data_IF_770891316624
#
_entry.id   IF_770891316624
#
_cell.length_a   1.000
_cell.length_b   1.000
_cell.length_c   1.000
_cell.angle_alpha   90.00
_cell.angle_beta   90.00
_cell.angle_gamma   90.00
#
_symmetry.space_group_name_H-M   'P 1'
#
loop_
_entity.id
_entity.type
_entity.pdbx_description
1 polymer ?
#
# COMPACT_ATOMS: atom_id res chain seq x y z
N UNK A 1 -2.11 -26.32 -22.70
CA UNK A 1 -2.24 -25.25 -21.71
C UNK A 1 -2.89 -23.86 -21.64
N UNK A 2 -3.88 -23.52 -21.50
CA UNK A 2 -4.65 -21.90 -22.20
C UNK A 2 -3.28 -21.20 -21.21
N UNK A 3 -3.12 -20.30 -22.16
CA UNK A 3 -2.34 -19.17 -21.83
C UNK A 3 -3.07 -18.23 -20.63
N UNK A 4 -2.81 -18.18 -19.35
CA UNK A 4 -3.27 -16.84 -18.16
C UNK A 4 -3.05 -15.98 -18.78
N UNK A 5 -4.32 -15.01 -18.56
CA UNK A 5 -4.03 -13.28 -18.75
C UNK A 5 -3.15 -12.49 -17.56
N UNK A 6 -2.47 -11.93 -18.31
CA UNK A 6 -1.44 -10.84 -18.07
C UNK A 6 -1.83 -10.31 -16.97
N UNK A 7 -1.60 -10.16 -15.73
CA UNK A 7 -2.20 -8.57 -14.77
C UNK A 7 -1.26 -7.93 -14.85
N UNK A 8 -2.18 -6.61 -14.56
CA UNK A 8 -1.97 -5.30 -14.77
C UNK A 8 -1.37 -5.29 -13.24
N UNK A 9 -0.98 -4.97 -12.75
CA UNK A 9 0.09 -4.33 -11.00
C UNK A 9 0.97 -3.29 -11.49
N UNK A 10 0.72 -2.62 -10.63
CA UNK A 10 1.98 -1.61 -10.34
C UNK A 10 3.16 -2.02 -9.48
N UNK A 11 4.44 -1.64 -9.84
CA UNK A 11 5.93 -1.87 -9.23
C UNK A 11 5.80 -2.53 -7.66
N UNK A 12 5.23 -1.51 -6.49
CA UNK A 12 4.61 -1.13 -5.02
C UNK A 12 4.05 -2.30 -4.87
N UNK A 13 3.25 -2.91 -5.50
CA UNK A 13 2.41 -4.20 -5.57
C UNK A 13 2.88 -5.29 -5.17
N UNK A 14 3.71 -5.41 -6.48
CA UNK A 14 4.30 -6.32 -6.97
C UNK A 14 5.80 -6.79 -5.90
N UNK A 15 6.13 -5.74 -6.00
CA UNK A 15 7.94 -5.81 -5.18
C UNK A 15 7.09 -6.12 -3.34
N UNK A 16 5.96 -5.65 -3.00
CA UNK A 16 5.62 -5.80 -1.79
C UNK A 16 5.64 -7.69 -1.69
N UNK A 17 5.71 -8.19 -2.71
CA UNK A 17 5.05 -9.61 -2.50
C UNK A 17 6.58 -10.68 -1.60
N UNK A 18 5.65 -11.49 -0.90
CA UNK A 18 6.71 -12.11 0.16
C UNK A 18 5.79 -13.98 -0.09
N UNK A 19 4.76 -14.50 -1.08
CA UNK A 19 4.15 -15.27 -0.84
C UNK A 19 4.52 -16.08 -2.54
N UNK A 20 5.07 -16.68 -2.34
CA UNK A 20 5.14 -17.97 -3.84
C UNK A 20 4.42 -19.04 -3.38
N UNK A 21 3.60 -19.42 -4.54
CA UNK A 21 2.96 -21.22 -4.65
C UNK A 21 3.88 -21.62 -5.72
N UNK A 22 4.53 -22.41 -5.13
CA UNK A 22 5.33 -23.55 -6.27
C UNK A 22 4.22 -24.29 -7.10
N UNK A 23 4.09 -24.63 -8.14
CA UNK A 23 3.80 -25.57 -8.66
C UNK A 23 4.36 -27.01 -8.38
N UNK A 24 3.52 -28.17 -8.20
CA UNK A 24 4.68 -29.41 -7.63
C UNK A 24 4.36 -30.01 -9.67
N UNK A 25 5.53 -30.03 -9.91
CA UNK A 25 5.72 -30.46 -10.93
C UNK A 25 6.26 -29.65 -12.66
N UNK A 26 7.34 -30.75 -13.26
CA UNK A 26 8.12 -30.16 -14.31
C UNK A 26 7.33 -28.73 -15.58
N UNK A 27 5.86 -28.75 -15.60
CA UNK A 27 5.12 -28.04 -16.02
C UNK A 27 4.09 -27.90 -15.29
N UNK A 28 3.60 -27.50 -14.25
CA UNK A 28 3.08 -26.35 -13.45
C UNK A 28 4.00 -25.22 -13.09
N UNK A 29 2.88 -24.19 -13.31
CA UNK A 29 3.23 -22.99 -13.41
C UNK A 29 3.34 -22.31 -11.52
N UNK A 30 4.55 -21.57 -11.06
CA UNK A 30 4.41 -20.75 -10.37
C UNK A 30 3.74 -19.87 -10.12
N UNK A 31 3.08 -19.11 -8.96
CA UNK A 31 2.17 -18.23 -8.91
C UNK A 31 3.14 -17.42 -7.53
N UNK A 32 3.20 -16.07 -7.91
CA UNK A 32 3.01 -14.89 -6.49
C UNK A 32 1.78 -14.62 -6.11
N UNK A 33 1.96 -14.34 -4.95
CA UNK A 33 0.36 -13.66 -4.50
C UNK A 33 0.54 -12.40 -3.84
N UNK A 34 0.35 -11.34 -3.87
CA UNK A 34 0.41 -10.14 -3.37
C UNK A 34 0.03 -9.43 -2.06
N UNK A 35 0.43 -8.88 -1.59
CA UNK A 35 -1.07 -8.37 -0.74
C UNK A 35 -1.76 -7.99 -0.94
N UNK A 36 -2.64 -7.35 -2.17
CA UNK A 36 -4.22 -7.27 -2.54
C UNK A 36 -4.31 -8.30 -3.05
N UNK A 37 -3.97 -9.48 -2.87
CA UNK A 37 -4.58 -10.72 -3.72
C UNK A 37 -4.54 -11.28 -4.85
N UNK A 38 -3.32 -10.65 -5.57
CA UNK A 38 -3.05 -10.96 -7.07
C UNK A 38 -2.29 -12.44 -6.72
N UNK A 39 -3.13 -13.00 -7.68
CA UNK A 39 -2.15 -14.44 -7.76
C UNK A 39 -1.45 -14.80 -9.30
N UNK A 40 -0.21 -13.32 -9.13
CA UNK A 40 0.12 -13.84 -10.21
C UNK A 40 1.74 -15.05 -10.89
N UNK A 41 1.30 -15.30 -12.27
CA UNK A 41 1.92 -15.91 -13.05
C UNK A 41 2.66 -15.19 -13.73
N UNK A 42 1.76 -14.16 -14.84
CA UNK A 42 2.49 -13.20 -15.51
C UNK A 42 1.68 -11.54 -15.54
N UNK A 43 2.46 -10.86 -15.80
CA UNK A 43 1.87 -9.95 -16.07
C UNK A 43 2.21 -8.82 -17.36
N UNK A 44 1.33 -7.81 -17.60
CA UNK A 44 1.56 -6.71 -18.56
C UNK A 44 1.70 -5.58 -17.69
N UNK A 45 3.12 -4.86 -17.71
CA UNK A 45 3.74 -3.88 -17.54
C UNK A 45 3.86 -2.44 -18.59
N UNK A 46 3.57 -1.35 -18.16
CA UNK A 46 4.33 0.07 -18.77
C UNK A 46 5.15 0.54 -18.36
N UNK A 47 6.42 1.56 -18.66
CA UNK A 47 7.23 2.29 -17.68
C UNK A 47 8.04 2.46 -18.49
N UNK A 48 9.18 3.46 -18.15
CA UNK A 48 10.62 3.92 -18.29
C UNK A 48 11.11 2.84 -18.32
N UNK A 49 12.12 2.41 -19.32
CA UNK A 49 13.27 1.36 -19.36
C UNK A 49 14.30 2.57 -18.73
N UNK A 50 14.85 2.35 -17.45
CA UNK A 50 15.91 3.77 -17.01
C UNK A 50 17.37 2.75 -17.78
N UNK A 51 17.93 1.62 -17.56
CA UNK A 51 18.93 0.95 -17.33
C UNK A 51 18.92 -0.25 -18.42
N UNK A 52 19.91 -0.94 -19.01
CA UNK A 52 20.08 -2.59 -19.75
C UNK A 52 21.69 -2.32 -19.37
N UNK A 53 21.48 -3.78 -18.41
CA UNK A 53 23.31 -3.74 -18.31
C UNK A 53 22.86 -5.31 -18.30
N UNK A 54 24.63 -5.66 -18.81
CA UNK A 54 25.11 -6.56 -19.02
C UNK A 54 25.36 -7.47 -17.46
N UNK A 55 25.08 -8.86 -16.96
CA UNK A 55 25.34 -9.11 -15.67
C UNK A 55 26.64 -10.21 -15.79
N UNK A 56 26.50 -10.55 -17.04
CA UNK A 56 27.92 -11.40 -17.37
C UNK A 56 28.86 -11.05 -18.26
N UNK A 57 29.68 -10.97 -18.28
CA UNK A 57 31.21 -10.73 -19.06
C UNK A 57 30.68 -11.58 -20.37
N UNK A 58 30.13 -11.17 -21.45
CA UNK A 58 29.91 -11.72 -22.77
C UNK A 58 28.16 -11.11 -23.23
N UNK A 59 27.73 -10.25 -22.38
CA UNK A 59 26.55 -9.37 -22.94
C UNK A 59 25.32 -10.79 -23.14
N UNK A 60 24.92 -12.11 -22.96
CA UNK A 60 24.36 -13.06 -22.94
C UNK A 60 23.11 -12.49 -21.65
N UNK A 61 23.53 -11.91 -21.08
CA UNK A 61 22.31 -12.13 -19.40
C UNK A 61 22.60 -10.83 -19.07
N UNK A 62 20.99 -10.17 -19.29
CA UNK A 62 20.54 -8.56 -19.56
C UNK A 62 19.94 -8.82 -18.20
N UNK A 63 20.18 -7.60 -17.15
CA UNK A 63 18.96 -6.90 -16.09
C UNK A 63 19.47 -5.78 -16.74
N UNK A 64 17.57 -5.52 -16.22
CA UNK A 64 17.16 -3.86 -17.21
C UNK A 64 16.19 -3.58 -16.12
N UNK A 65 15.76 -2.03 -15.96
CA UNK A 65 14.76 -1.85 -14.93
C UNK A 65 13.81 -1.02 -15.77
N UNK A 66 12.69 -1.03 -15.60
CA UNK A 66 11.69 -0.53 -15.70
C UNK A 66 10.88 0.06 -14.76
N UNK A 67 10.82 1.53 -14.93
CA UNK A 67 10.58 2.50 -13.62
C UNK A 67 9.02 2.83 -14.13
N UNK A 68 7.64 2.16 -12.87
CA UNK A 68 6.53 3.20 -13.27
C UNK A 68 6.28 4.17 -12.14
N UNK A 69 5.27 4.71 -12.07
CA UNK A 69 4.78 6.15 -10.90
C UNK A 69 5.05 5.54 -9.58
N UNK A 70 5.28 4.16 -9.25
CA UNK A 70 4.93 3.43 -7.86
C UNK A 70 6.59 2.74 -7.26
N UNK A 71 7.28 3.12 -8.37
CA UNK A 71 8.24 2.33 -8.34
C UNK A 71 9.32 1.66 -9.81
N UNK A 72 10.19 0.21 -9.36
CA UNK A 72 11.05 -0.21 -10.44
C UNK A 72 10.62 -1.42 -10.47
N UNK A 73 10.77 -2.18 -11.73
CA UNK A 73 10.62 -3.94 -12.13
C UNK A 73 12.13 -4.30 -12.16
N UNK A 74 12.58 -5.18 -11.59
CA UNK A 74 14.07 -6.17 -12.08
C UNK A 74 13.45 -7.01 -13.33
N UNK A 75 14.11 -6.46 -14.09
CA UNK A 75 13.97 -7.90 -15.70
C UNK A 75 15.22 -8.49 -15.69
N UNK A 76 14.93 -9.55 -16.12
CA UNK A 76 15.94 -10.69 -16.10
C UNK A 76 16.03 -11.20 -17.74
N UNK A 77 17.11 -11.49 -18.63
CA UNK A 77 16.69 -11.32 -19.87
C UNK A 77 17.32 -12.31 -20.36
N UNK A 78 18.07 -13.68 -20.96
CA UNK A 78 19.03 -14.50 -21.10
C UNK A 78 18.92 -15.16 -22.63
N UNK A 79 19.55 -16.21 -22.66
CA UNK A 79 19.67 -16.76 -24.06
C UNK A 79 18.36 -18.36 -24.29
N UNK A 80 17.73 -17.76 -23.51
CA UNK A 80 16.19 -18.64 -23.58
C UNK A 80 15.39 -17.71 -24.50
N UNK A 81 15.48 -16.22 -24.33
CA UNK A 81 14.64 -15.51 -24.46
C UNK A 81 15.29 -14.24 -25.75
N UNK A 82 15.47 -15.00 -26.52
CA UNK A 82 16.18 -14.32 -27.74
C UNK A 82 15.57 -12.72 -28.01
N UNK A 83 14.73 -13.25 -28.73
CA UNK A 83 13.58 -11.95 -29.22
C UNK A 83 13.85 -11.06 -28.24
N UNK A 84 13.35 -11.15 -26.94
CA UNK A 84 13.12 -10.08 -25.74
C UNK A 84 14.87 -9.47 -25.49
N UNK A 85 15.41 -10.34 -25.11
CA UNK A 85 16.85 -10.12 -25.15
C UNK A 85 17.37 -8.84 -26.20
N UNK A 86 17.29 -9.44 -27.72
CA UNK A 86 17.59 -8.49 -28.95
C UNK A 86 17.29 -7.53 -28.78
N UNK A 87 15.61 -7.09 -28.41
CA UNK A 87 14.99 -6.01 -28.27
C UNK A 87 15.35 -5.13 -27.04
N UNK A 88 15.64 -5.61 -26.45
CA UNK A 88 16.22 -5.00 -24.85
C UNK A 88 17.48 -4.45 -25.15
N UNK A 89 18.39 -5.02 -25.99
CA UNK A 89 19.77 -4.36 -26.62
C UNK A 89 19.50 -3.13 -27.12
N UNK A 90 18.21 -3.29 -28.20
CA UNK A 90 18.20 -2.13 -29.72
C UNK A 90 17.52 -1.07 -28.66
N UNK A 91 17.09 -0.75 -27.63
CA UNK A 91 16.53 -0.25 -27.08
C UNK A 91 17.03 0.94 -25.97
N UNK A 92 17.51 1.92 -26.76
CA UNK A 92 18.35 2.98 -25.97
C UNK A 92 17.69 3.30 -25.07
N UNK A 93 17.89 3.67 -23.47
CA UNK A 93 17.14 4.22 -22.15
C UNK A 93 17.75 5.83 -22.25
N UNK A 94 16.89 6.80 -21.73
CA UNK A 94 15.26 6.16 -21.32
C UNK A 94 14.62 5.96 -22.31
N UNK A 95 13.54 5.10 -22.26
CA UNK A 95 12.26 4.85 -23.43
C UNK A 95 10.99 3.78 -22.93
N UNK A 96 10.11 4.34 -23.34
CA UNK A 96 8.68 4.34 -22.66
C UNK A 96 8.42 2.95 -23.68
N UNK A 97 8.48 1.55 -22.77
CA UNK A 97 8.20 0.17 -22.84
C UNK A 97 7.30 -0.55 -22.13
N UNK A 98 6.49 -1.42 -23.05
CA UNK A 98 5.65 -2.24 -22.77
C UNK A 98 6.06 -3.66 -22.53
N UNK A 99 6.13 -4.49 -21.33
CA UNK A 99 6.84 -5.43 -21.39
C UNK A 99 5.57 -6.63 -20.65
N UNK A 100 5.32 -7.81 -21.45
CA UNK A 100 4.42 -8.72 -21.02
C UNK A 100 5.80 -9.77 -20.34
N UNK A 101 5.67 -10.38 -19.39
CA UNK A 101 6.64 -11.17 -18.39
C UNK A 101 6.04 -12.37 -17.50
N UNK A 102 6.88 -13.22 -17.22
CA UNK A 102 6.38 -13.98 -16.46
C UNK A 102 7.59 -14.06 -15.27
N UNK A 103 6.74 -14.13 -14.21
CA UNK A 103 7.21 -13.84 -12.75
C UNK A 103 8.10 -15.06 -12.16
N UNK A 104 9.59 -14.73 -11.48
CA UNK A 104 10.65 -15.26 -11.06
C UNK A 104 10.81 -14.39 -9.47
N UNK A 105 10.93 -15.60 -8.89
CA UNK A 105 11.46 -15.55 -7.44
C UNK A 105 12.75 -15.90 -7.47
N UNK A 106 13.67 -15.42 -6.28
CA UNK A 106 14.83 -15.88 -6.06
C UNK A 106 15.20 -15.61 -4.93
N UNK A 107 15.46 -16.08 -3.64
CA UNK A 107 16.05 -16.45 -2.51
C UNK A 107 17.55 -15.90 -1.86
N UNK A 108 18.04 -14.81 -1.83
CA UNK A 108 19.88 -15.38 -1.79
C UNK A 108 20.36 -15.47 -0.40
N UNK A 109 19.52 -15.02 1.04
CA UNK A 109 19.46 -15.47 2.17
C UNK A 109 18.43 -16.06 2.95
N UNK A 110 18.47 -16.76 3.65
CA UNK A 110 17.21 -16.99 4.65
C UNK A 110 16.28 -15.87 4.93
N UNK A 111 14.72 -16.56 4.12
CA UNK A 111 13.66 -15.43 4.87
C UNK A 111 13.22 -14.26 3.55
N UNK A 112 13.99 -13.33 2.92
CA UNK A 112 13.79 -12.53 2.06
C UNK A 112 13.39 -13.02 0.64
N UNK A 113 12.11 -13.05 0.41
CA UNK A 113 11.81 -13.56 -0.94
C UNK A 113 12.13 -12.00 -1.92
N UNK A 114 12.74 -11.81 -3.04
CA UNK A 114 13.13 -11.26 -4.43
C UNK A 114 12.19 -11.58 -5.44
N UNK A 115 11.40 -10.53 -6.17
CA UNK A 115 10.46 -10.61 -7.52
C UNK A 115 10.99 -10.39 -8.61
N UNK A 116 11.57 -10.68 -9.10
CA UNK A 116 11.97 -10.23 -11.05
C UNK A 116 11.02 -10.69 -12.53
N UNK A 117 11.11 -10.55 -13.10
CA UNK A 117 10.63 -10.36 -14.67
C UNK A 117 11.43 -11.45 -15.34
N UNK A 118 11.13 -12.38 -15.83
CA UNK A 118 11.47 -12.46 -17.21
C UNK A 118 10.71 -11.89 -18.22
N UNK A 119 11.15 -11.65 -19.37
CA UNK A 119 10.27 -10.95 -20.11
C UNK A 119 10.21 -11.74 -21.44
N UNK A 120 8.81 -11.93 -21.95
CA UNK A 120 8.25 -12.70 -23.07
C UNK A 120 8.13 -12.33 -24.47
N UNK A 121 7.68 -10.69 -24.20
CA UNK A 121 7.89 -9.29 -25.25
C UNK A 121 7.83 -8.11 -24.71
N UNK A 122 8.66 -7.59 -25.28
CA UNK A 122 9.30 -6.03 -25.04
C UNK A 122 8.86 -5.17 -26.08
N UNK A 123 8.15 -4.45 -26.36
CA UNK A 123 8.13 -3.14 -27.42
C UNK A 123 8.02 -2.06 -26.49
N UNK A 124 8.97 -1.17 -27.37
CA UNK A 124 8.34 0.45 -27.02
C UNK A 124 7.22 1.05 -27.22
N UNK A 125 7.02 2.09 -26.73
CA UNK A 125 5.01 2.02 -26.78
C UNK A 125 5.19 3.94 -26.57
N UNK A 126 4.20 4.64 -27.04
CA UNK A 126 3.97 6.05 -27.11
C UNK A 126 3.60 5.79 -25.70
N UNK A 127 3.70 7.73 -25.30
CA UNK A 127 3.50 8.13 -23.81
C UNK A 127 1.87 7.93 -23.44
N UNK A 128 0.43 8.18 -24.14
CA UNK A 128 -0.49 7.79 -24.39
C UNK A 128 -0.98 6.22 -23.97
N UNK A 129 -0.03 5.63 -24.51
CA UNK A 129 -0.26 4.04 -24.16
C UNK A 129 0.31 4.02 -23.25
N UNK A 130 1.15 4.46 -22.17
CA UNK A 130 2.21 4.43 -21.31
C UNK A 130 0.72 4.81 -19.89
N UNK A 131 -0.36 5.99 -19.93
CA UNK A 131 -1.07 6.37 -19.61
C UNK A 131 -2.17 5.42 -19.65
N UNK A 132 -2.94 5.41 -20.43
CA UNK A 132 -3.72 4.15 -20.49
C UNK A 132 -3.52 3.36 -19.62
N UNK A 133 -2.43 2.32 -19.37
CA UNK A 133 -1.87 1.31 -18.58
C UNK A 133 -1.73 2.05 -17.49
N UNK A 134 -1.48 3.08 -17.03
CA UNK A 134 -1.75 3.69 -15.11
C UNK A 134 -3.15 3.84 -15.13
N UNK A 135 -3.83 4.57 -15.78
CA UNK A 135 -5.33 4.58 -15.80
C UNK A 135 -5.52 3.16 -15.80
N UNK A 136 -5.87 2.09 -16.38
CA UNK A 136 -6.04 0.43 -16.23
C UNK A 136 -5.66 0.22 -14.90
N UNK A 137 -4.34 0.20 -14.66
CA UNK A 137 -4.07 -0.43 -13.40
C UNK A 137 -4.35 -0.32 -12.31
N UNK A 138 -4.48 1.49 -12.01
CA UNK A 138 -5.56 1.71 -11.35
C UNK A 138 -6.56 1.57 -10.61
N UNK A 139 -7.85 1.23 -11.98
CA UNK A 139 -8.81 0.58 -11.57
C UNK A 139 -8.82 -1.11 -11.33
N UNK A 140 -7.72 -1.82 -11.85
CA UNK A 140 -7.44 -2.95 -11.49
C UNK A 140 -7.27 -2.86 -9.46
N UNK A 141 -6.16 -2.48 -9.33
CA UNK A 141 -5.41 -2.13 -8.28
C UNK A 141 -6.61 -1.61 -6.95
N UNK A 142 -7.55 -0.99 -7.68
CA UNK A 142 -8.80 -0.25 -7.04
C UNK A 142 -9.98 -1.28 -6.37
N UNK A 143 -10.15 -2.27 -7.42
CA UNK A 143 -10.78 -3.35 -7.11
C UNK A 143 -10.21 -4.78 -6.52
N UNK A 144 -9.18 -4.88 -6.25
CA UNK A 144 -8.25 -5.50 -5.70
C UNK A 144 -8.05 -5.26 -4.07
N UNK A 145 -8.25 -3.67 -3.86
CA UNK A 145 -8.30 -3.29 -3.03
C UNK A 145 -10.20 -3.42 -2.06
N UNK A 146 -10.78 -3.19 -3.13
CA UNK A 146 -12.09 -3.27 -2.80
C UNK A 146 -12.54 -4.92 -1.67
N UNK A 147 -11.53 -5.81 -2.81
CA UNK A 147 -11.87 -6.97 -2.44
C UNK A 147 -11.18 -7.42 -1.09
N UNK A 148 -10.20 -6.93 -0.62
CA UNK A 148 -9.48 -7.33 -0.05
C UNK A 148 -9.88 -6.56 1.69
N UNK A 149 -10.78 -5.25 1.22
CA UNK A 149 -11.32 -4.85 2.59
C UNK A 149 -12.52 -5.49 2.87
N UNK A 150 -12.94 -5.89 1.56
CA UNK A 150 -14.53 -6.89 2.08
C UNK A 150 -14.04 -8.05 3.50
N UNK A 151 -12.73 -8.76 2.87
CA UNK A 151 -11.99 -9.92 3.14
C UNK A 151 -11.83 -9.61 4.47
N UNK A 152 -11.38 -8.44 4.96
CA UNK A 152 -10.69 -7.96 6.12
C UNK A 152 -12.37 -8.26 7.39
N UNK A 153 -13.42 -7.53 6.79
CA UNK A 153 -14.41 -7.58 7.70
C UNK A 153 -14.69 -9.06 7.72
N UNK A 154 -14.68 -9.82 7.12
CA UNK A 154 -14.79 -10.99 7.45
C UNK A 154 -14.67 -11.84 8.65
N UNK A 155 -15.05 -12.43 9.59
CA UNK A 155 -14.44 -13.58 10.62
C UNK A 155 -13.71 -14.68 9.75
N UNK A 156 -14.15 -15.06 9.34
CA UNK A 156 -13.25 -16.06 8.42
C UNK A 156 -13.10 -16.18 7.14
N UNK A 157 -12.39 -15.33 6.01
CA UNK A 157 -12.16 -15.06 4.68
C UNK A 157 -12.24 -16.45 4.17
N UNK A 158 -12.87 -16.37 3.43
CA UNK A 158 -13.14 -17.79 2.52
C UNK A 158 -13.48 -17.14 0.93
N UNK A 159 -13.53 -18.09 -0.28
CA UNK A 159 -13.70 -18.27 -1.44
C UNK A 159 -15.03 -18.03 -1.55
N UNK A 160 -15.81 -18.84 -1.26
CA UNK A 160 -17.27 -18.72 -1.23
C UNK A 160 -17.64 -17.68 -1.14
N UNK A 161 -17.86 -16.97 -0.06
CA UNK A 161 -18.27 -15.44 0.34
C UNK A 161 -17.56 -14.32 -0.92
N UNK A 162 -16.90 -14.04 -0.64
CA UNK A 162 -16.21 -13.44 -1.95
C UNK A 162 -16.75 -13.86 -3.06
N UNK A 163 -17.12 -14.29 -3.55
CA UNK A 163 -17.15 -15.05 -5.12
C UNK A 163 -19.14 -14.67 -5.12
N UNK A 164 -19.46 -14.90 -4.05
CA UNK A 164 -20.74 -14.18 -3.81
C UNK A 164 -20.86 -12.73 -3.74
N UNK A 165 -19.68 -12.13 -3.37
CA UNK A 165 -19.82 -10.50 -3.67
C UNK A 165 -19.37 -10.17 -5.00
N UNK A 166 -19.42 -11.15 -6.23
CA UNK A 166 -19.04 -11.06 -7.39
C UNK A 166 -17.63 -10.70 -7.55
N UNK A 167 -16.52 -10.97 -6.91
CA UNK A 167 -15.31 -11.28 -6.88
C UNK A 167 -14.68 -12.56 -7.81
N UNK A 168 -14.12 -12.26 -8.84
CA UNK A 168 -13.46 -13.82 -9.53
C UNK A 168 -13.03 -14.84 -8.73
N UNK A 169 -13.09 -16.22 -9.02
CA UNK A 169 -12.26 -17.60 -7.82
C UNK A 169 -11.05 -16.97 -8.02
N UNK A 170 -10.32 -16.99 -8.81
CA UNK A 170 -8.88 -15.82 -8.39
C UNK A 170 -8.23 -15.58 -8.08
N UNK A 171 -8.98 -13.88 -7.67
CA UNK A 171 -9.01 -13.17 -7.15
C UNK A 171 -9.22 -13.84 -5.82
N UNK A 172 -10.34 -14.05 -6.00
CA UNK A 172 -10.79 -14.48 -4.17
C UNK A 172 -9.85 -15.90 -3.78
N UNK A 173 -9.26 -16.47 -4.33
CA UNK A 173 -8.29 -17.68 -3.93
C UNK A 173 -6.75 -16.96 -3.41
N UNK A 174 -6.80 -16.04 -4.34
CA UNK A 174 -5.20 -14.93 -3.86
C UNK A 174 -5.90 -14.36 -2.42
N UNK A 175 -6.64 -14.39 -2.09
CA UNK A 175 -6.84 -12.58 -1.42
C UNK A 175 -6.99 -13.72 -0.08
N UNK A 176 -7.60 -14.78 0.24
CA UNK A 176 -7.84 -15.60 0.98
C UNK A 176 -6.15 -16.59 1.37
N UNK A 177 -4.98 -16.50 0.11
CA UNK A 177 -3.70 -16.95 0.34
C UNK A 177 -3.02 -15.85 1.16
N UNK A 178 -3.26 -14.18 0.80
CA UNK A 178 -2.49 -13.25 1.18
C UNK A 178 -3.15 -12.95 2.41
N UNK A 179 -4.33 -13.13 2.92
CA UNK A 179 -4.53 -12.39 4.62
C UNK A 179 -3.77 -13.68 5.00
N UNK A 180 -3.77 -15.02 5.05
CA UNK A 180 -2.99 -15.65 5.52
C UNK A 180 -1.48 -15.50 5.52
N UNK A 181 -0.58 -14.76 4.80
CA UNK A 181 0.87 -14.74 4.88
C UNK A 181 1.11 -13.21 5.48
N UNK A 182 0.04 -12.33 5.25
CA UNK A 182 0.51 -10.75 5.32
C UNK A 182 -0.27 -10.25 6.54
N UNK A 183 -1.47 -11.14 7.06
CA UNK A 183 -2.40 -10.87 8.14
C UNK A 183 -3.15 -9.39 7.51
N UNK A 184 -3.37 -8.36 7.95
CA UNK A 184 -3.70 -6.98 7.54
C UNK A 184 -3.02 -6.44 6.38
N UNK A 185 -3.99 -6.15 5.48
CA UNK A 185 -3.24 -5.60 4.78
C UNK A 185 -3.70 -3.94 4.86
N UNK A 186 -2.11 -2.70 4.83
CA UNK A 186 -2.22 -1.37 5.03
C UNK A 186 -3.12 -0.86 3.20
N UNK A 187 -4.16 -0.89 3.41
CA UNK A 187 -5.16 -0.49 1.96
C UNK A 187 -4.69 1.23 1.54
N UNK A 188 -4.55 1.84 2.58
CA UNK A 188 -4.67 3.29 2.77
C UNK A 188 -3.14 3.52 1.95
N UNK A 189 -2.05 3.04 1.88
CA UNK A 189 -0.56 2.88 1.23
C UNK A 189 -1.26 2.78 -0.01
N UNK A 190 -1.81 1.48 -0.52
CA UNK A 190 -2.54 1.50 -2.20
C UNK A 190 -3.16 2.48 -2.78
N UNK A 191 -4.06 3.19 -2.00
CA UNK A 191 -5.20 4.22 -2.30
C UNK A 191 -3.95 5.46 -2.72
N UNK A 192 -3.04 6.09 -1.62
CA UNK A 192 -1.80 6.96 -2.11
C UNK A 192 -1.27 6.62 -2.99
N UNK A 193 -0.73 5.73 -3.53
CA UNK A 193 -0.30 5.39 -4.62
C UNK A 193 -0.93 5.91 -5.84
N UNK A 194 -2.15 5.40 -5.69
CA UNK A 194 -3.04 5.50 -6.69
C UNK A 194 -3.45 6.92 -7.44
N UNK A 195 -3.80 7.56 -6.20
CA UNK A 195 -3.52 9.09 -6.26
C UNK A 195 -2.62 9.70 -6.89
N UNK A 196 -1.29 9.43 -7.13
CA UNK A 196 0.11 9.62 -6.87
C UNK A 196 0.29 9.16 -8.20
N UNK A 197 -0.14 8.02 -8.56
CA UNK A 197 0.16 7.66 -10.09
C UNK A 197 -0.89 8.48 -11.31
N UNK A 198 -2.12 8.77 -10.62
CA UNK A 198 -3.08 9.80 -11.32
C UNK A 198 -2.49 10.85 -11.41
N UNK A 199 -2.20 11.88 -10.50
CA UNK A 199 -1.42 12.94 -10.48
C UNK A 199 -0.26 12.85 -11.64
N UNK A 200 0.30 11.95 -11.48
CA UNK A 200 1.45 11.45 -12.73
C UNK A 200 1.23 12.10 -14.14
N UNK A 201 -0.19 11.20 -14.42
CA UNK A 201 -0.65 11.57 -15.49
C UNK A 201 -1.60 12.93 -16.17
N UNK A 202 -1.75 13.71 -14.92
CA UNK A 202 -2.80 14.87 -15.43
C UNK A 202 -2.20 15.89 -14.28
N UNK A 203 -0.93 16.33 -14.51
CA UNK A 203 -0.64 17.38 -13.87
C UNK A 203 -2.07 18.47 -13.63
N UNK A 204 -2.06 18.85 -12.76
CA UNK A 204 -3.14 19.71 -11.99
C UNK A 204 -4.80 19.05 -11.27
N UNK A 205 -4.26 17.71 -11.77
CA UNK A 205 -5.53 16.95 -11.05
C UNK A 205 -5.12 16.74 -9.86
N UNK A 206 -4.01 17.80 -8.98
CA UNK A 206 -4.18 17.44 -7.79
C UNK A 206 -5.08 18.52 -6.95
N UNK A 207 -5.70 19.82 -7.68
CA UNK A 207 -6.48 20.60 -7.68
C UNK A 207 -7.88 20.59 -7.03
N UNK A 208 -8.01 19.14 -8.53
CA UNK A 208 -9.22 19.00 -8.48
C UNK A 208 -9.73 17.51 -7.71
N UNK A 209 -8.58 16.60 -7.19
CA UNK A 209 -8.23 15.97 -5.93
C UNK A 209 -8.31 16.69 -4.89
N UNK A 210 -7.90 17.85 -4.66
CA UNK A 210 -8.22 18.99 -3.22
C UNK A 210 -9.92 19.33 -2.70
N UNK A 211 -10.09 19.79 -4.08
CA UNK A 211 -11.78 20.41 -4.08
C UNK A 211 -12.65 19.13 -4.00
N UNK A 212 -11.97 18.11 -4.49
CA UNK A 212 -13.15 17.01 -4.35
C UNK A 212 -13.31 16.33 -2.76
N UNK A 213 -12.19 16.56 -2.44
CA UNK A 213 -12.13 16.00 -0.45
C UNK A 213 -12.20 17.11 -0.01
N UNK A 214 -12.53 17.79 -0.11
CA UNK A 214 -12.85 19.07 0.79
C UNK A 214 -14.87 19.24 0.62
N UNK A 215 -14.99 18.97 -0.39
CA UNK A 215 -16.56 18.67 -0.83
C UNK A 215 -16.95 17.37 -0.03
N UNK A 216 -16.07 16.18 -0.30
CA UNK A 216 -16.59 14.96 0.29
C UNK A 216 -16.85 15.63 1.87
N UNK A 217 -15.59 16.30 2.55
CA UNK A 217 -15.52 16.92 4.11
C UNK A 217 -16.59 17.66 4.31
N UNK A 218 -17.49 18.48 3.66
CA UNK A 218 -18.49 19.09 3.50
C UNK A 218 -19.68 18.39 3.67
N UNK A 219 -20.04 17.63 2.92
CA UNK A 219 -21.00 16.80 2.65
C UNK A 219 -21.04 16.19 4.00
N UNK A 220 -19.58 15.34 4.21
CA UNK A 220 -19.81 14.11 6.25
C UNK A 220 -20.13 14.86 6.86
N UNK A 221 -19.66 16.80 7.13
CA UNK A 221 -19.97 17.49 7.92
C UNK A 221 -21.64 17.73 8.07
N UNK A 222 -21.93 18.15 6.90
CA UNK A 222 -23.85 18.45 7.08
C UNK A 222 -24.19 17.20 7.05
N UNK A 223 -24.23 16.26 6.92
CA UNK A 223 -24.74 14.83 7.14
C UNK A 223 -24.92 14.56 8.84
N UNK A 224 -23.82 14.75 9.67
CA UNK A 224 -23.35 14.88 10.83
C UNK A 224 -24.16 15.78 11.91
N UNK A 225 -24.31 17.09 11.02
CA UNK A 225 -25.48 18.22 11.20
C UNK A 225 -26.67 17.92 11.20
N UNK A 226 -27.18 17.19 10.30
CA UNK A 226 -28.81 16.33 10.06
C UNK A 226 -29.53 15.69 10.68
N UNK A 227 -28.10 14.65 11.15
CA UNK A 227 -28.14 13.33 12.14
C UNK A 227 -28.76 14.22 13.59
N UNK A 228 -28.26 15.33 13.72
CA UNK A 228 -28.23 16.23 15.36
C UNK A 228 -29.87 16.74 15.69
N UNK A 229 -30.98 16.93 14.30
CA UNK A 229 -32.36 17.89 14.46
C UNK A 229 -33.26 16.72 14.24
N UNK A 230 -33.49 15.78 15.49
CA UNK A 230 -35.04 15.44 15.29
C UNK A 230 -35.28 15.40 16.78
N UNK A 231 -36.42 15.42 17.23
CA UNK A 231 -36.82 15.95 18.76
C UNK A 231 -37.32 14.88 19.46
N UNK A 232 -36.68 15.00 20.36
CA UNK A 232 -36.33 13.87 21.80
C UNK A 232 -37.75 14.28 22.95
N UNK A 233 -38.82 13.03 22.51
CA UNK A 233 -39.94 13.26 23.55
C UNK A 233 -40.21 12.19 24.54
N UNK A 234 -40.24 12.08 25.82
CA UNK A 234 -39.35 11.18 26.84
C UNK A 234 -40.58 9.86 27.21
N UNK A 235 -40.05 9.26 27.92
CA UNK A 235 -39.79 9.11 28.86
C UNK A 235 -39.40 7.54 29.68
N UNK A 236 -38.79 8.33 30.88
CA UNK A 236 -38.12 8.03 31.89
C UNK A 236 -38.44 6.30 32.87
N UNK A 237 -37.14 5.70 33.19
CA UNK A 237 -37.00 5.20 34.55
C UNK A 237 -35.67 5.02 34.72
N UNK A 238 -34.92 5.64 35.35
CA UNK A 238 -34.47 5.91 36.86
C UNK A 238 -33.70 4.22 37.03
N UNK A 239 -32.17 4.66 36.87
CA UNK A 239 -31.44 4.52 38.34
C UNK A 239 -30.44 5.17 38.36
N UNK A 240 -30.10 5.92 39.57
CA UNK A 240 -29.73 6.86 39.73
C UNK A 240 -28.14 7.24 40.02
N UNK A 241 -27.54 8.52 39.08
CA UNK A 241 -26.42 8.95 39.77
C UNK A 241 -25.82 9.20 41.27
N UNK A 242 -24.49 9.50 41.58
CA UNK A 242 -24.30 10.70 41.89
C UNK A 242 -23.65 11.31 41.18
N UNK A 243 -23.54 13.20 41.01
CA UNK A 243 -23.45 13.96 40.44
C UNK A 243 -22.09 14.07 41.29
N UNK A 244 -20.86 14.29 40.34
CA UNK A 244 -20.54 16.02 40.72
C UNK A 244 -19.74 15.83 39.10
N UNK A 245 -19.35 17.42 38.81
CA UNK A 245 -18.56 17.78 37.60
C UNK A 245 -17.06 17.71 38.06
N UNK A 246 -16.61 17.66 36.95
CA UNK A 246 -15.14 17.92 36.41
C UNK A 246 -14.34 17.45 35.19
N UNK A 247 -13.81 18.73 34.66
CA UNK A 247 -13.78 18.31 33.02
C UNK A 247 -12.31 17.15 33.10
N UNK A 248 -12.63 16.34 32.65
CA UNK A 248 -11.36 14.97 32.05
C UNK A 248 -10.77 15.47 30.63
N UNK A 249 -9.63 16.16 30.75
CA UNK A 249 -9.38 16.58 29.62
C UNK A 249 -8.81 15.27 28.57
N UNK A 250 -8.86 15.92 27.63
CA UNK A 250 -8.07 14.17 26.63
C UNK A 250 -6.69 14.00 26.46
N UNK A 251 -6.97 12.46 26.74
CA UNK A 251 -5.01 12.12 27.65
C UNK A 251 -4.45 12.36 26.35
N UNK A 252 -4.67 12.53 25.03
CA UNK A 252 -3.62 13.56 23.97
C UNK A 252 -3.33 15.11 24.57
N UNK A 253 -4.21 15.74 24.62
CA UNK A 253 -3.78 16.84 25.04
C UNK A 253 -3.34 17.28 26.76
N UNK A 254 -3.40 16.30 27.87
CA UNK A 254 -2.19 16.73 28.49
C UNK A 254 -1.36 15.66 28.38
N UNK A 255 -1.20 14.85 27.56
CA UNK A 255 0.62 14.35 26.87
C UNK A 255 1.22 15.77 26.02
N UNK A 256 -0.01 16.44 25.25
CA UNK A 256 0.63 17.00 24.35
C UNK A 256 1.29 18.91 25.30
N UNK A 257 0.75 19.39 26.20
CA UNK A 257 1.02 20.29 26.85
C UNK A 257 1.73 19.68 27.54
N UNK A 258 1.84 18.42 28.34
CA UNK A 258 3.62 18.13 29.03
C UNK A 258 5.02 17.93 28.25
N UNK A 259 4.53 17.69 26.83
CA UNK A 259 5.41 17.80 26.38
C UNK A 259 6.42 19.42 25.68
N UNK A 260 5.42 20.31 25.62
CA UNK A 260 5.63 21.39 25.40
C UNK A 260 5.63 22.18 26.90
N UNK A 261 5.76 21.70 28.02
CA UNK A 261 5.92 22.35 28.88
C UNK A 261 7.88 21.80 29.45
N UNK A 262 8.05 20.31 28.87
CA UNK A 262 9.41 19.78 29.12
C UNK A 262 9.98 19.91 28.06
N UNK A 263 10.08 20.17 26.88
CA UNK A 263 11.20 20.25 25.82
C UNK A 263 11.50 21.37 25.58
N UNK A 264 13.20 20.87 25.47
CA UNK A 264 14.31 22.19 25.62
C UNK A 264 14.39 22.39 24.07
N UNK A 265 15.64 22.94 23.67
CA UNK A 265 16.09 23.35 22.55
C UNK A 265 16.62 22.01 21.34
N UNK A 266 17.00 20.91 22.75
CA UNK A 266 17.38 19.77 22.04
C UNK A 266 15.53 18.75 21.78
N UNK A 267 15.07 19.00 22.70
CA UNK A 267 13.72 17.77 22.81
C UNK A 267 13.33 17.58 24.31
N UNK A 268 12.50 16.85 24.58
CA UNK A 268 12.14 15.96 25.59
C UNK A 268 12.37 14.52 26.11
N UNK A 269 13.64 14.39 26.81
CA UNK A 269 13.82 12.66 27.01
C UNK A 269 12.06 12.26 27.20
N UNK A 270 12.16 10.83 26.49
CA UNK A 270 10.76 9.84 27.03
C UNK A 270 10.33 9.81 28.72
N UNK A 271 11.61 9.56 29.29
CA UNK A 271 11.81 9.23 30.94
C UNK A 271 10.68 10.43 31.56
N UNK A 272 11.20 11.48 30.77
CA UNK A 272 11.24 12.64 31.75
C UNK A 272 9.40 12.79 31.44
N UNK A 273 9.07 12.54 30.17
CA UNK A 273 7.63 12.55 29.74
C UNK A 273 6.91 11.76 30.54
N UNK A 274 7.29 10.42 30.49
CA UNK A 274 6.56 9.42 31.54
C UNK A 274 6.12 9.82 32.85
N UNK A 275 7.08 9.78 33.20
CA UNK A 275 7.15 10.94 35.20
C UNK A 275 6.29 11.56 35.05
N UNK A 276 6.29 12.63 34.20
CA UNK A 276 5.16 13.89 34.56
C UNK A 276 3.89 13.41 34.09
N UNK A 277 3.43 13.08 33.32
CA UNK A 277 2.16 12.33 33.27
C UNK A 277 1.64 11.18 33.85
N UNK A 278 3.09 10.74 34.43
CA UNK A 278 2.12 9.72 35.58
C UNK A 278 2.05 10.63 37.16
N UNK A 279 2.42 11.77 37.12
CA UNK A 279 2.31 12.82 38.28
C UNK A 279 0.80 13.66 37.74
N UNK A 280 0.52 13.68 36.57
CA UNK A 280 -0.60 13.89 36.10
C UNK A 280 -1.49 13.21 36.36
N UNK A 281 -1.15 11.98 36.94
CA UNK A 281 -2.57 10.72 36.63
C UNK A 281 -3.40 10.23 35.73
N UNK A 282 -2.13 10.23 34.36
CA UNK A 282 -2.23 8.74 33.48
C UNK A 282 -1.27 7.95 33.51
N UNK A 283 -1.86 6.72 33.21
CA UNK A 283 -1.13 5.19 33.15
C UNK A 283 -0.22 4.71 32.29
N UNK A 284 0.84 4.14 32.10
CA UNK A 284 1.58 3.97 30.98
C UNK A 284 1.25 3.77 29.51
N UNK A 285 0.45 2.59 29.65
CA UNK A 285 -0.22 2.15 28.59
C UNK A 285 -1.27 3.52 27.73
N UNK A 286 -1.90 4.61 28.34
CA UNK A 286 -2.40 5.62 28.16
C UNK A 286 -1.24 6.61 27.88
N UNK A 287 -0.34 6.55 28.03
CA UNK A 287 0.76 7.70 27.70
C UNK A 287 1.51 7.03 26.40
N UNK A 288 1.61 5.87 26.22
CA UNK A 288 2.25 5.18 24.79
C UNK A 288 1.14 5.45 23.99
N UNK A 289 0.01 5.19 24.15
CA UNK A 289 -1.02 5.18 23.10
C UNK A 289 -1.02 6.61 22.48
N UNK A 290 -1.36 7.72 23.22
CA UNK A 290 -1.07 9.15 23.46
C UNK A 290 0.19 9.32 22.25
N UNK A 291 1.45 8.97 22.72
CA UNK A 291 2.39 9.52 22.17
C UNK A 291 2.79 8.58 20.55
N UNK A 292 2.13 7.85 20.73
CA UNK A 292 2.12 7.18 19.24
C UNK A 292 0.87 7.92 18.68
N UNK A 293 0.18 7.90 19.05
CA UNK A 293 -1.26 8.47 18.12
C UNK A 293 -0.88 10.85 17.58
N UNK A 294 0.43 11.16 18.32
CA UNK A 294 0.67 12.28 18.39
C UNK A 294 1.56 12.40 17.39
N UNK A 295 2.50 11.16 17.54
CA UNK A 295 3.15 10.85 16.53
C UNK A 295 3.40 10.39 14.94
N UNK A 296 1.84 10.05 14.85
CA UNK A 296 1.16 9.37 14.11
C UNK A 296 0.71 10.87 13.00
N UNK A 297 -0.01 11.27 14.06
CA UNK A 297 -0.59 12.85 13.67
C UNK A 297 0.26 13.72 13.14
N UNK A 298 1.88 13.61 13.54
CA UNK A 298 3.33 14.35 13.55
C UNK A 298 3.24 16.01 14.37
N UNK A 299 1.97 16.21 14.85
CA UNK A 299 2.58 16.99 16.11
C UNK A 299 3.84 16.59 16.84
N UNK A 300 4.22 15.72 17.16
CA UNK A 300 5.52 15.28 17.71
C UNK A 300 6.63 14.69 16.65
N UNK A 301 7.50 14.49 16.81
CA UNK A 301 8.47 14.25 16.02
C UNK A 301 10.08 13.90 17.12
N UNK A 302 10.64 12.57 16.66
CA UNK A 302 11.56 12.16 17.61
C UNK A 302 13.04 12.75 16.73
N UNK A 303 13.54 13.69 17.01
CA UNK A 303 14.98 14.23 16.79
C UNK A 303 16.19 13.12 17.00
N UNK A 304 15.96 12.88 18.07
CA UNK A 304 16.75 11.41 18.47
C UNK A 304 16.36 10.63 19.41
N UNK A 305 16.75 9.03 19.30
CA UNK A 305 16.38 8.24 19.94
C UNK A 305 16.42 8.55 21.40
N UNK A 306 14.39 7.99 21.50
CA UNK A 306 14.72 8.53 23.06
C UNK A 306 13.94 9.94 23.73
N UNK A 307 14.16 11.44 22.45
CA UNK A 307 13.62 12.61 22.63
C UNK A 307 12.78 12.48 21.83
N UNK A 308 11.80 13.16 22.13
CA UNK A 308 10.71 13.86 21.67
C UNK A 308 10.72 15.18 21.76
N UNK A 309 10.23 15.83 20.24
CA UNK A 309 10.21 17.13 20.13
C UNK A 309 8.69 17.62 19.46
N UNK A 310 7.99 18.58 19.46
CA UNK A 310 6.93 19.60 18.85
C UNK A 310 7.38 19.72 17.88
N UNK A 311 6.39 19.64 16.84
CA UNK A 311 6.68 20.10 15.37
C UNK A 311 6.39 21.52 15.44
#
# INVERSE_FOLDING_TARGET
MRREPAWRIFAAEYNDTALEIKGTGEKVPSYVVTPLGSKVNRVFITGVLTDVESVVEGGEYLRAHVSDPTGVFTIYSGQYQQEATAKLQSIEPPAFVGVVGKVRTYVPEEGTLYVSLRPELIREVSAEARDRWIIETCLQTKHRMGAVTEAMKMSQPNVYDLRKLGYSRELSEGIVAALKKYGSVDVNKYATLIRESLQFIVPGAAEKFEEIKLEESLEAKEQRKETKKEPKKQKKQKKEEPKSDEASEDPETVVMNTIKEVEGEDGAPWDSIVETCKKKGLDENTIEEALNSLMDKGFIYEPMLGTLKTT
#
